data_IF_843298562094
#
_entry.id   IF_843298562094
#
_cell.length_a   1.000
_cell.length_b   1.000
_cell.length_c   1.000
_cell.angle_alpha   90.00
_cell.angle_beta   90.00
_cell.angle_gamma   90.00
#
_symmetry.space_group_name_H-M   'P 1'
#
loop_
_entity.id
_entity.type
_entity.pdbx_description
1 polymer ?
#
# COMPACT_ATOMS: atom_id res chain seq x y z
N UNK A 1 -5.70 -3.62 1.20
CA UNK A 1 -4.37 -3.98 0.46
C UNK A 1 -4.97 -3.03 -0.97
N UNK A 2 -5.79 -4.13 -1.74
CA UNK A 2 -6.22 -3.71 -3.08
C UNK A 2 -6.69 -2.48 -3.39
N UNK A 3 -7.39 -1.85 -2.27
CA UNK A 3 -7.92 -0.31 -2.46
C UNK A 3 -6.56 0.88 -2.81
N UNK A 4 -5.69 0.04 -2.13
CA UNK A 4 -4.42 0.83 -1.79
C UNK A 4 -3.53 1.09 -3.27
N UNK A 5 -4.09 -0.16 -4.24
CA UNK A 5 -2.92 -0.51 -5.62
C UNK A 5 -3.67 -0.62 -6.43
N UNK A 6 -5.40 -0.33 -6.62
CA UNK A 6 -5.92 -0.16 -7.22
C UNK A 6 -5.96 1.13 -8.53
N UNK A 7 -5.45 1.26 -9.35
CA UNK A 7 -5.11 2.42 -10.29
C UNK A 7 -6.55 3.51 -10.43
N UNK A 8 -6.38 4.75 -10.49
CA UNK A 8 -7.36 5.28 -10.49
C UNK A 8 -8.47 5.51 -10.99
N UNK A 9 -7.81 4.87 -12.48
CA UNK A 9 -8.97 4.75 -13.39
C UNK A 9 -9.60 4.12 -13.62
N UNK A 10 -9.04 2.74 -12.74
CA UNK A 10 -9.83 1.61 -12.71
C UNK A 10 -11.06 1.62 -11.42
N UNK A 11 -10.43 2.79 -10.56
CA UNK A 11 -11.98 3.08 -9.46
C UNK A 11 -12.73 3.19 -10.21
N UNK A 12 -14.02 2.67 -9.35
CA UNK A 12 -15.48 2.72 -10.40
C UNK A 12 -16.06 2.21 -11.31
N UNK A 13 -15.09 1.17 -11.76
CA UNK A 13 -15.12 0.05 -12.59
C UNK A 13 -14.64 -2.04 -12.53
N UNK A 14 -14.02 -1.43 -11.83
CA UNK A 14 -13.53 -2.31 -10.74
C UNK A 14 -13.88 -2.54 -9.01
N UNK A 15 -14.47 -3.59 -8.89
CA UNK A 15 -14.92 -3.38 -7.32
C UNK A 15 -13.30 -4.21 -6.68
N UNK A 16 -12.90 -3.89 -5.55
CA UNK A 16 -12.01 -4.43 -5.33
C UNK A 16 -12.33 -5.86 -4.20
N UNK A 17 -13.47 -6.31 -4.38
CA UNK A 17 -14.24 -7.48 -3.62
C UNK A 17 -14.16 -8.57 -4.73
N UNK A 18 -14.18 -8.00 -6.18
CA UNK A 18 -14.03 -8.65 -7.33
C UNK A 18 -12.89 -9.30 -6.99
N UNK A 19 -11.55 -8.35 -7.14
CA UNK A 19 -10.45 -8.91 -7.61
C UNK A 19 -9.79 -9.82 -6.15
N UNK A 20 -10.72 -9.47 -4.82
CA UNK A 20 -10.08 -10.73 -3.81
C UNK A 20 -11.34 -12.01 -3.77
N UNK A 21 -12.36 -12.16 -4.56
CA UNK A 21 -12.77 -13.16 -4.62
C UNK A 21 -12.25 -13.90 -6.02
N UNK A 22 -11.89 -13.28 -7.04
CA UNK A 22 -10.66 -13.94 -8.23
C UNK A 22 -10.01 -14.52 -7.30
N UNK A 23 -9.00 -13.83 -7.04
CA UNK A 23 -7.61 -14.25 -6.30
C UNK A 23 -7.83 -15.78 -5.56
N UNK A 24 -9.09 -15.39 -4.55
CA UNK A 24 -9.14 -16.69 -3.70
C UNK A 24 -9.59 -18.03 -4.54
N UNK A 25 -10.73 -17.72 -5.50
CA UNK A 25 -10.71 -18.84 -6.56
C UNK A 25 -9.44 -19.27 -7.07
N UNK A 26 -8.47 -18.69 -7.38
CA UNK A 26 -6.99 -18.64 -7.93
C UNK A 26 -6.26 -19.73 -6.89
N UNK A 27 -6.42 -19.21 -5.33
CA UNK A 27 -5.90 -19.76 -4.21
C UNK A 27 -6.16 -21.55 -3.97
N UNK A 28 -8.06 -21.36 -4.50
CA UNK A 28 -8.35 -23.03 -4.40
C UNK A 28 -7.68 -23.87 -5.04
N UNK A 29 -7.63 -22.99 -6.58
CA UNK A 29 -7.10 -24.33 -7.27
C UNK A 29 -5.91 -25.29 -7.38
N UNK A 30 -5.13 -23.91 -6.64
CA UNK A 30 -3.42 -24.33 -6.25
C UNK A 30 -3.43 -24.34 -4.97
N UNK A 31 -4.51 -24.87 -4.27
CA UNK A 31 -4.43 -25.32 -2.83
C UNK A 31 -3.20 -26.65 -2.40
N UNK A 32 -4.01 -27.57 -3.11
CA UNK A 32 -2.90 -28.58 -3.13
C UNK A 32 -1.63 -28.31 -3.87
N UNK A 33 -1.28 -27.53 -4.60
CA UNK A 33 -0.04 -27.16 -5.01
C UNK A 33 0.68 -27.02 -3.89
N UNK A 34 0.09 -25.86 -3.33
CA UNK A 34 0.64 -24.97 -2.33
C UNK A 34 0.99 -25.91 -1.31
N UNK A 35 0.22 -26.41 -0.63
CA UNK A 35 -0.03 -27.66 0.72
C UNK A 35 1.23 -28.71 0.75
N UNK A 36 1.45 -29.45 -0.93
CA UNK A 36 2.90 -30.14 -1.01
C UNK A 36 4.42 -29.16 -1.12
N UNK A 37 4.31 -27.88 -1.22
CA UNK A 37 5.20 -27.45 -1.19
C UNK A 37 5.86 -26.09 -1.20
N UNK A 38 4.92 -25.64 0.55
CA UNK A 38 4.71 -24.20 0.98
C UNK A 38 6.16 -23.50 1.14
N UNK A 39 6.63 -22.57 -0.19
CA UNK A 39 7.54 -21.70 -0.16
C UNK A 39 7.38 -20.55 0.56
N UNK A 40 6.19 -20.67 1.14
CA UNK A 40 5.68 -19.16 1.70
C UNK A 40 4.78 -19.08 2.77
N UNK A 41 4.96 -18.37 3.42
CA UNK A 41 3.61 -18.48 4.39
C UNK A 41 2.07 -18.16 4.07
N UNK A 42 1.39 -18.99 4.29
CA UNK A 42 -0.26 -18.98 3.69
C UNK A 42 -0.87 -17.34 3.23
N UNK A 43 -0.21 -16.59 4.56
CA UNK A 43 -0.74 -15.25 4.19
C UNK A 43 -0.04 -14.40 2.89
N UNK A 44 0.85 -14.82 2.56
CA UNK A 44 2.21 -14.37 1.54
C UNK A 44 1.76 -14.69 0.09
N UNK A 45 1.54 -15.95 0.07
CA UNK A 45 0.85 -16.61 -0.58
C UNK A 45 -0.13 -16.19 -1.35
N UNK A 46 -1.61 -16.03 -0.72
CA UNK A 46 -2.55 -15.31 -1.14
C UNK A 46 -2.10 -13.81 -1.36
N UNK A 47 -1.23 -12.91 -0.34
CA UNK A 47 -1.14 -11.58 -0.74
C UNK A 47 -0.66 -11.75 -2.45
N UNK A 48 0.21 -12.60 -2.61
CA UNK A 48 0.96 -13.06 -3.89
C UNK A 48 -0.10 -12.62 -5.31
N UNK A 49 -1.21 -14.09 -5.02
CA UNK A 49 -2.07 -14.48 -6.02
C UNK A 49 -2.63 -12.97 -6.13
N UNK A 50 -3.50 -12.70 -5.13
CA UNK A 50 -4.19 -11.15 -5.34
C UNK A 50 -3.14 -10.08 -5.98
N UNK A 51 -1.81 -9.66 -5.75
CA UNK A 51 -1.28 -8.96 -6.87
C UNK A 51 -0.97 -9.07 -7.99
N UNK A 52 -0.80 -10.95 -8.37
CA UNK A 52 -0.80 -10.93 -9.70
C UNK A 52 -2.30 -10.77 -9.99
N UNK A 53 -3.45 -11.25 -9.69
CA UNK A 53 -4.70 -10.83 -10.00
C UNK A 53 -4.84 -8.99 -10.28
N UNK A 54 -4.44 -8.17 -9.37
CA UNK A 54 -4.26 -7.02 -9.76
C UNK A 54 -3.39 -6.29 -10.68
N UNK A 55 -2.19 -6.98 -11.09
CA UNK A 55 -1.66 -6.19 -12.17
C UNK A 55 -1.97 -6.87 -13.29
N UNK A 56 -2.21 -8.02 -13.58
CA UNK A 56 -3.36 -8.69 -14.49
C UNK A 56 -3.94 -7.98 -15.16
N UNK A 57 -5.19 -7.30 -14.01
CA UNK A 57 -5.99 -6.03 -14.65
C UNK A 57 -5.74 -4.73 -14.79
N UNK A 58 -4.49 -4.50 -14.52
CA UNK A 58 -3.89 -3.47 -14.85
C UNK A 58 -3.51 -3.52 -16.24
N UNK A 59 -2.51 -4.58 -16.67
CA UNK A 59 -2.41 -4.66 -17.87
C UNK A 59 -3.27 -4.65 -18.87
N UNK A 60 -4.49 -5.28 -18.64
CA UNK A 60 -6.03 -5.54 -19.29
C UNK A 60 -6.71 -4.22 -19.73
N UNK A 61 -6.84 -3.34 -18.76
CA UNK A 61 -7.42 -2.08 -18.86
C UNK A 61 -6.59 -1.08 -18.84
N UNK A 62 -5.94 -0.67 -18.89
CA UNK A 62 -4.74 0.35 -18.82
C UNK A 62 -3.97 0.40 -19.80
N UNK A 63 -3.85 -0.77 -20.66
CA UNK A 63 -2.91 -0.74 -22.32
C UNK A 63 -1.60 -1.05 -22.12
N UNK A 64 -0.83 -1.97 -23.21
CA UNK A 64 0.48 -2.18 -22.57
C UNK A 64 1.59 -1.21 -22.89
N UNK A 65 1.42 -0.11 -22.08
CA UNK A 65 2.37 0.96 -21.85
C UNK A 65 3.50 0.49 -20.71
N UNK A 66 3.38 -0.46 -20.39
CA UNK A 66 4.50 -1.70 -19.79
C UNK A 66 5.22 -2.75 -20.36
N UNK A 67 6.07 -2.39 -21.43
CA UNK A 67 6.58 -3.55 -22.32
C UNK A 67 8.11 -4.25 -21.89
N UNK A 68 7.90 -4.39 -19.93
CA UNK A 68 9.14 -5.04 -19.39
C UNK A 68 9.00 -5.66 -18.68
N UNK A 69 8.07 -7.03 -19.41
CA UNK A 69 7.29 -7.84 -18.87
C UNK A 69 8.21 -9.04 -19.49
N UNK A 70 9.67 -9.18 -19.64
CA UNK A 70 10.27 -10.23 -19.92
C UNK A 70 11.64 -10.71 -19.38
N UNK A 71 11.42 -10.27 -17.87
CA UNK A 71 12.10 -10.90 -16.54
C UNK A 71 11.01 -11.93 -16.28
N UNK A 72 11.87 -12.90 -15.68
CA UNK A 72 11.51 -14.10 -14.65
C UNK A 72 11.37 -13.07 -13.57
N UNK A 73 9.82 -13.48 -13.06
CA UNK A 73 9.28 -12.35 -11.92
C UNK A 73 9.58 -13.16 -10.69
N UNK A 74 10.39 -12.60 -10.00
CA UNK A 74 10.95 -13.14 -8.82
C UNK A 74 9.74 -13.00 -8.13
N UNK A 75 9.44 -14.39 -7.21
CA UNK A 75 8.71 -14.16 -5.90
C UNK A 75 8.19 -12.88 -5.35
N UNK A 76 9.27 -11.78 -5.32
CA UNK A 76 9.56 -11.18 -4.40
C UNK A 76 9.86 -9.66 -5.38
N UNK A 77 10.42 -9.74 -6.49
CA UNK A 77 11.22 -8.73 -7.07
C UNK A 77 10.50 -8.05 -8.51
N UNK A 78 9.35 -8.96 -8.34
CA UNK A 78 8.44 -8.44 -9.88
C UNK A 78 7.59 -6.90 -9.53
N UNK A 79 7.36 -5.83 -10.94
CA UNK A 79 6.77 -4.47 -10.89
C UNK A 79 5.10 -4.32 -10.72
N UNK A 80 5.31 -5.86 -9.22
CA UNK A 80 4.02 -5.46 -8.14
C UNK A 80 3.32 -3.43 -8.51
N UNK A 81 1.66 -3.76 -8.51
CA UNK A 81 1.48 -2.27 -8.65
C UNK A 81 1.84 -1.91 -6.70
N UNK A 82 2.11 -0.78 -6.82
CA UNK A 82 3.16 -0.06 -5.71
C UNK A 82 1.96 0.99 -4.96
N UNK A 83 2.00 1.13 -4.04
CA UNK A 83 0.82 1.60 -3.07
C UNK A 83 0.88 3.37 -3.49
N UNK A 84 -0.48 3.63 -4.08
CA UNK A 84 -0.93 5.08 -4.41
C UNK A 84 -0.70 6.00 -3.00
N UNK A 85 0.14 7.09 -3.59
CA UNK A 85 0.44 8.27 -2.15
C UNK A 85 -1.32 8.97 -1.63
N UNK A 86 -2.01 8.90 -2.55
CA UNK A 86 -3.69 9.50 -2.34
C UNK A 86 -3.88 8.67 -1.38
N UNK A 87 -4.10 7.53 -1.89
CA UNK A 87 -4.88 5.85 -1.43
C UNK A 87 -4.09 6.08 0.31
N UNK A 88 -2.99 6.84 0.44
CA UNK A 88 -2.14 6.39 1.37
C UNK A 88 -2.73 7.24 2.21
N UNK A 89 -2.65 8.58 1.71
CA UNK A 89 -2.64 9.85 2.72
C UNK A 89 -3.94 9.84 3.31
N UNK A 90 -4.86 9.64 2.42
CA UNK A 90 -6.41 9.44 2.95
C UNK A 90 -7.06 8.22 3.68
N UNK A 91 -5.97 7.26 4.18
CA UNK A 91 -6.35 6.04 5.12
C UNK A 91 -5.53 7.01 6.38
N UNK A 92 -4.66 7.32 6.02
CA UNK A 92 -3.68 8.19 7.15
C UNK A 92 -4.68 9.19 7.93
N UNK A 93 -5.05 10.20 7.19
CA UNK A 93 -5.88 10.89 7.14
C UNK A 93 -7.01 10.40 8.07
N UNK A 94 -7.98 9.17 7.86
CA UNK A 94 -9.12 8.59 8.19
C UNK A 94 -8.49 7.89 9.09
N UNK A 95 -7.74 7.89 9.72
CA UNK A 95 -7.17 7.49 11.50
C UNK A 95 -7.02 8.54 12.40
N UNK A 96 -6.38 9.59 12.17
CA UNK A 96 -5.87 10.66 12.49
C UNK A 96 -7.32 11.54 12.84
N UNK A 97 -8.28 11.74 12.58
CA UNK A 97 -9.03 12.91 12.19
C UNK A 97 -10.59 12.81 12.49
N UNK A 98 -11.74 13.49 13.22
CA UNK A 98 -12.74 13.22 12.89
C UNK A 98 -13.54 14.11 11.73
N UNK A 99 -14.41 13.81 11.34
CA UNK A 99 -15.11 14.35 9.92
C UNK A 99 -15.75 16.05 10.14
N UNK A 100 -15.76 16.52 11.34
CA UNK A 100 -16.30 18.00 11.12
C UNK A 100 -15.21 18.93 10.56
N UNK A 101 -14.05 18.63 9.64
CA UNK A 101 -13.27 19.81 9.41
C UNK A 101 -12.53 19.35 8.02
N UNK A 102 -13.68 19.27 7.12
CA UNK A 102 -13.45 18.83 5.58
C UNK A 102 -12.31 19.61 4.91
N UNK A 103 -12.52 20.73 4.97
CA UNK A 103 -11.33 21.84 4.17
C UNK A 103 -10.04 21.75 5.05
N UNK A 104 -9.92 21.57 6.12
CA UNK A 104 -8.47 21.17 6.74
C UNK A 104 -8.04 19.89 6.37
N UNK A 105 -9.12 18.74 6.53
CA UNK A 105 -8.48 17.76 5.97
C UNK A 105 -8.21 17.34 4.52
N UNK A 106 -8.82 18.52 4.07
CA UNK A 106 -8.18 18.44 2.62
C UNK A 106 -6.97 18.56 1.98
N UNK A 107 -6.45 19.96 2.90
CA UNK A 107 -4.92 20.61 3.06
C UNK A 107 -4.20 19.31 3.64
N UNK A 108 -5.03 19.28 4.60
CA UNK A 108 -3.48 18.35 4.91
C UNK A 108 -3.45 16.82 4.37
N UNK A 109 -4.79 16.39 3.71
CA UNK A 109 -4.37 15.87 3.05
C UNK A 109 -3.48 15.91 1.19
N UNK A 110 -3.59 16.22 0.78
CA UNK A 110 -2.47 16.96 -0.21
C UNK A 110 -1.14 16.95 0.56
N UNK A 111 -0.67 18.17 1.55
CA UNK A 111 0.77 17.83 2.50
C UNK A 111 1.28 16.47 2.61
N UNK A 112 0.09 15.69 3.02
CA UNK A 112 0.66 14.04 3.12
C UNK A 112 0.88 13.32 2.00
N UNK A 113 0.47 13.46 0.92
CA UNK A 113 0.61 13.42 -0.17
C UNK A 113 1.42 13.12 -1.46
N UNK A 114 1.81 14.62 -1.17
CA UNK A 114 3.01 15.34 -1.21
C UNK A 114 3.78 14.56 -0.77
N UNK A 115 4.47 14.77 0.18
CA UNK A 115 5.06 14.12 1.30
C UNK A 115 5.45 12.65 0.91
N UNK A 116 4.11 11.98 0.66
CA UNK A 116 4.74 10.37 0.44
C UNK A 116 5.33 10.31 -1.41
N UNK A 117 5.22 11.42 -1.82
CA UNK A 117 5.16 11.43 -3.35
C UNK A 117 7.45 11.64 -3.25
N UNK A 118 7.68 12.78 -2.51
CA UNK A 118 8.86 12.92 -2.22
C UNK A 118 9.92 11.69 -1.21
N UNK A 119 9.38 10.86 -0.77
CA UNK A 119 9.92 9.75 -0.59
C UNK A 119 10.17 9.05 -1.12
N UNK A 120 11.73 8.18 -0.92
CA UNK A 120 11.67 6.80 -1.93
C UNK A 120 10.49 5.95 -1.31
N UNK A 121 10.51 5.20 -2.91
CA UNK A 121 9.33 4.46 -3.36
C UNK A 121 9.59 3.16 -2.61
N UNK A 122 10.53 2.82 -1.85
CA UNK A 122 10.24 1.37 -1.39
C UNK A 122 10.58 2.04 0.24
N UNK A 123 10.25 3.06 0.67
CA UNK A 123 10.25 3.87 1.96
C UNK A 123 8.49 4.25 2.32
N UNK A 124 8.17 4.54 1.28
CA UNK A 124 6.36 4.83 0.94
C UNK A 124 5.85 3.43 0.84
N UNK A 125 6.74 2.20 0.25
CA UNK A 125 5.77 0.83 -0.03
C UNK A 125 5.67 0.11 1.76
N UNK A 126 7.22 0.39 2.40
CA UNK A 126 6.81 -0.24 3.90
C UNK A 126 6.29 0.40 4.64
N UNK A 127 5.87 1.71 4.48
CA UNK A 127 4.78 2.43 5.05
C UNK A 127 3.63 1.55 5.06
N UNK A 128 3.28 1.22 3.72
CA UNK A 128 1.92 0.40 3.35
C UNK A 128 1.77 -1.14 3.68
N UNK A 129 2.83 -2.02 3.56
CA UNK A 129 3.09 -3.48 4.83
C UNK A 129 2.94 -3.13 5.76
N UNK A 130 3.47 -2.26 6.35
CA UNK A 130 3.42 -2.10 8.21
C UNK A 130 2.30 -1.81 8.54
N UNK A 131 1.93 -0.45 8.14
CA UNK A 131 0.28 0.12 8.45
C UNK A 131 -1.02 -0.70 8.23
N UNK A 132 -0.93 -0.96 6.67
CA UNK A 132 -2.20 -1.11 5.98
C UNK A 132 -2.54 -2.39 5.92
N UNK A 133 -1.35 -3.11 5.48
CA UNK A 133 -1.25 -4.77 5.37
C UNK A 133 -1.05 -5.82 6.73
N UNK A 134 -0.42 -5.10 8.20
CA UNK A 134 0.29 -5.38 9.08
C UNK A 134 1.19 -6.53 8.73
N UNK A 135 1.71 -6.27 8.02
CA UNK A 135 2.98 -7.23 7.63
C UNK A 135 3.80 -7.29 9.24
N UNK A 136 4.35 -8.01 9.52
CA UNK A 136 5.93 -7.97 10.11
C UNK A 136 6.94 -7.51 9.92
N UNK A 137 8.21 -7.22 10.47
CA UNK A 137 9.51 -6.74 9.39
C UNK A 137 10.05 -8.00 8.57
N UNK A 138 9.97 -8.79 9.27
CA UNK A 138 10.73 -10.18 8.06
C UNK A 138 10.04 -10.54 6.79
N UNK A 139 8.13 -10.45 7.23
CA UNK A 139 7.55 -10.72 6.05
C UNK A 139 7.60 -9.31 4.95
N UNK A 140 7.96 -7.90 5.55
CA UNK A 140 8.11 -7.46 5.00
C UNK A 140 9.35 -7.19 3.85
N UNK A 141 10.60 -7.79 4.69
CA UNK A 141 11.64 -7.94 3.67
C UNK A 141 11.79 -8.57 3.05
N UNK A 142 10.87 -10.01 3.17
CA UNK A 142 10.71 -10.80 2.39
C UNK A 142 10.05 -10.33 0.98
N UNK A 143 8.94 -9.48 1.18
CA UNK A 143 8.03 -9.35 -0.18
C UNK A 143 8.65 -7.89 -0.67
N UNK A 144 10.10 -7.36 -0.23
CA UNK A 144 10.91 -6.44 -1.01
C UNK A 144 12.11 -6.71 -1.35
N UNK A 145 12.18 -7.87 -1.34
CA UNK A 145 13.25 -8.49 -1.68
C UNK A 145 14.41 -8.10 -0.90
N UNK A 146 14.54 -7.55 0.27
CA UNK A 146 15.55 -6.91 1.51
C UNK A 146 15.95 -7.17 2.71
N UNK A 147 17.26 -7.25 3.30
CA UNK A 147 17.56 -7.42 4.45
C UNK A 147 16.51 -6.80 5.63
N UNK A 148 16.16 -7.80 6.63
CA UNK A 148 15.32 -7.11 7.75
C UNK A 148 15.90 -6.50 8.75
N UNK A 149 17.35 -6.02 9.11
CA UNK A 149 17.76 -4.77 9.27
C UNK A 149 17.25 -3.58 8.25
N UNK A 150 17.61 -3.30 6.66
CA UNK A 150 17.06 -2.59 5.69
C UNK A 150 16.08 -2.34 6.03
N UNK A 151 15.02 -2.81 6.11
CA UNK A 151 13.48 -3.03 6.08
C UNK A 151 13.18 -2.53 7.60
N UNK A 152 13.65 -2.55 8.22
CA UNK A 152 13.71 -1.81 9.92
C UNK A 152 14.10 -0.39 9.82
N UNK A 153 15.49 -0.25 9.54
CA UNK A 153 16.04 1.16 9.36
C UNK A 153 15.11 1.98 8.26
N UNK A 154 14.75 1.49 7.27
CA UNK A 154 13.84 2.16 6.50
C UNK A 154 12.27 2.55 7.16
N UNK A 155 11.86 1.96 7.33
CA UNK A 155 10.55 1.92 8.36
C UNK A 155 10.82 3.27 9.88
N UNK A 156 11.45 3.24 10.04
CA UNK A 156 12.37 4.22 11.11
C UNK A 156 12.05 5.61 10.57
N UNK A 157 12.84 5.70 9.15
CA UNK A 157 13.24 6.61 8.00
C UNK A 157 12.06 7.28 7.77
N UNK A 158 11.23 6.31 7.21
CA UNK A 158 10.35 6.88 6.26
C UNK A 158 8.78 7.42 7.78
N UNK A 159 8.55 6.52 8.77
CA UNK A 159 7.89 7.01 10.19
C UNK A 159 8.33 8.55 10.65
N UNK A 160 9.35 8.60 10.81
CA UNK A 160 10.38 10.31 11.25
C UNK A 160 9.77 11.12 10.04
N UNK A 161 10.16 10.90 8.67
CA UNK A 161 9.78 11.87 7.70
C UNK A 161 8.00 11.92 7.82
N UNK A 162 7.15 10.76 7.48
CA UNK A 162 5.94 11.23 8.14
C UNK A 162 5.46 12.26 9.62
N UNK A 163 6.33 12.10 10.35
CA UNK A 163 6.19 12.62 11.93
C UNK A 163 6.23 14.34 11.62
N UNK A 164 7.36 14.67 11.22
CA UNK A 164 8.27 15.93 10.39
C UNK A 164 6.92 16.89 9.94
N UNK A 165 6.06 16.02 8.83
CA UNK A 165 5.64 16.23 7.88
C UNK A 165 4.00 16.52 8.53
N UNK A 166 3.66 15.91 9.55
CA UNK A 166 1.84 15.87 10.20
C UNK A 166 2.66 16.95 11.35
N UNK A 167 4.05 17.37 12.22
CA UNK A 167 3.90 17.59 13.25
C UNK A 167 3.04 19.47 13.13
N UNK A 168 3.27 20.04 11.58
CA UNK A 168 2.51 21.23 11.83
C UNK A 168 0.97 21.17 11.26
N UNK A 169 0.58 20.01 10.68
CA UNK A 169 -0.48 19.83 10.77
C UNK A 169 -1.71 19.41 12.03
N UNK A 170 -0.83 18.79 13.06
CA UNK A 170 -1.61 18.51 14.69
C UNK A 170 -2.02 20.03 15.58
N UNK A 171 -0.73 21.31 15.31
CA UNK A 171 -0.95 22.67 15.75
C UNK A 171 -2.15 23.32 15.02
N UNK A 172 -1.90 22.82 13.91
CA UNK A 172 -3.67 23.05 13.17
C UNK A 172 -5.18 22.85 13.33
N UNK A 173 -4.61 21.42 14.28
CA UNK A 173 -6.03 20.65 14.49
C UNK A 173 -6.54 20.91 16.09
N UNK A 174 -5.14 21.55 16.98
CA UNK A 174 -5.22 21.68 17.97
C UNK A 174 -5.87 23.45 18.73
N UNK A 175 -5.31 23.92 17.72
CA UNK A 175 -5.53 25.43 17.68
C UNK A 175 -6.55 26.21 17.51
N UNK A 176 -7.33 25.12 16.62
CA UNK A 176 -8.91 25.44 16.37
C UNK A 176 -9.93 24.51 17.17
N UNK A 177 -9.34 23.77 18.45
CA UNK A 177 -10.52 23.36 19.92
C UNK A 177 -10.03 24.35 20.58
N UNK A 178 -9.66 25.47 21.04
CA UNK A 178 -9.49 26.30 22.40
C UNK A 178 -10.48 27.66 21.86
N UNK A 179 -10.96 27.55 20.78
CA UNK A 179 -11.76 29.08 21.04
C UNK A 179 -13.53 28.88 20.99
N UNK A 180 -13.51 28.21 22.71
CA UNK A 180 -15.20 27.95 22.83
C UNK A 180 -15.25 27.48 24.27
N UNK A 181 -14.74 28.43 25.13
CA UNK A 181 -15.20 28.97 26.40
C UNK A 181 -16.02 30.18 26.39
#
# INVERSE_FOLDING_TARGET
>A
MVHLRLDRRLQGRLDPEDVLQEAFLDAARRLAEYAADPRMPPFLWLRFLTMQRLQSLHRLHLGAKSREAGREVSLYNGSLPAADSRSLAAQLLGRLTTPSRAAIRAEIQIRIQDALNAMDPIDREILALRHFEELNNGETAAVLGIHKAAASNRYVRALRRLKEILAPAQGMLDDSGISSM
#
